data_IF_415464904649
#
_entry.id   IF_415464904649
#
_cell.length_a   1.000
_cell.length_b   1.000
_cell.length_c   1.000
_cell.angle_alpha   90.00
_cell.angle_beta   90.00
_cell.angle_gamma   90.00
#
_symmetry.space_group_name_H-M   'P 1'
#
loop_
_entity.id
_entity.type
_entity.pdbx_description
1 polymer ?
#
# COMPACT_ATOMS: atom_id res chain seq x y z
N UNK A 1 25.81 -24.34 -35.75
CA UNK A 1 26.36 -23.65 -34.40
C UNK A 1 25.65 -22.63 -33.97
N UNK A 2 24.53 -21.61 -34.75
CA UNK A 2 24.10 -20.31 -34.87
C UNK A 2 22.68 -20.79 -33.90
N UNK A 3 22.14 -21.82 -34.28
CA UNK A 3 20.84 -21.59 -34.14
C UNK A 3 20.51 -22.24 -32.64
N UNK A 4 21.26 -22.99 -31.93
CA UNK A 4 21.07 -23.43 -30.48
C UNK A 4 21.26 -21.89 -29.70
N UNK A 5 22.12 -21.19 -30.30
CA UNK A 5 23.01 -20.15 -29.14
C UNK A 5 21.82 -19.15 -29.27
N UNK A 6 21.34 -18.68 -30.45
CA UNK A 6 20.03 -17.82 -30.80
C UNK A 6 19.38 -18.13 -29.60
N UNK A 7 18.60 -19.57 -29.81
CA UNK A 7 17.46 -20.14 -28.90
C UNK A 7 18.16 -19.78 -26.84
N UNK A 8 19.45 -20.00 -26.69
CA UNK A 8 20.02 -19.58 -25.01
C UNK A 8 19.43 -18.46 -25.18
N UNK A 9 20.33 -17.32 -26.01
CA UNK A 9 19.90 -16.03 -25.37
C UNK A 9 18.79 -15.24 -25.37
N UNK A 10 17.72 -16.02 -25.82
CA UNK A 10 16.45 -15.52 -26.72
C UNK A 10 15.26 -15.91 -24.79
N UNK A 11 15.57 -16.91 -24.39
CA UNK A 11 15.83 -17.58 -23.23
C UNK A 11 16.22 -16.67 -22.00
N UNK A 12 17.31 -16.28 -22.31
CA UNK A 12 17.93 -15.48 -21.17
C UNK A 12 17.58 -14.72 -21.01
N UNK A 13 16.96 -13.59 -22.32
CA UNK A 13 16.60 -12.14 -22.40
C UNK A 13 15.02 -12.51 -21.95
N UNK A 14 14.33 -13.58 -22.07
CA UNK A 14 13.15 -13.57 -21.86
C UNK A 14 12.68 -14.25 -20.08
N UNK A 15 13.49 -14.77 -19.57
CA UNK A 15 13.79 -14.34 -18.27
C UNK A 15 14.51 -13.28 -17.44
N UNK A 16 15.52 -12.64 -18.33
CA UNK A 16 15.65 -11.23 -17.49
C UNK A 16 14.91 -10.32 -17.40
N UNK A 17 14.10 -10.34 -18.39
CA UNK A 17 13.04 -9.40 -18.69
C UNK A 17 11.73 -9.42 -17.92
N UNK A 18 11.41 -11.14 -17.51
CA UNK A 18 10.51 -11.39 -16.83
C UNK A 18 10.68 -11.15 -15.62
N UNK A 19 12.06 -11.76 -14.93
CA UNK A 19 12.26 -11.33 -13.64
C UNK A 19 12.20 -9.63 -13.14
N UNK A 20 13.04 -8.79 -14.16
CA UNK A 20 12.91 -7.48 -13.80
C UNK A 20 10.99 -6.82 -14.07
N UNK A 21 10.43 -7.13 -14.48
CA UNK A 21 9.62 -6.76 -14.59
C UNK A 21 8.42 -7.47 -12.95
N UNK A 22 8.82 -8.23 -12.93
CA UNK A 22 8.31 -9.11 -11.57
C UNK A 22 8.74 -8.30 -10.39
N UNK A 23 9.81 -7.92 -10.18
CA UNK A 23 10.83 -7.54 -9.35
C UNK A 23 10.18 -6.11 -8.95
N UNK A 24 9.86 -5.24 -10.34
CA UNK A 24 9.82 -3.66 -10.43
C UNK A 24 7.52 -3.66 -9.85
N UNK A 25 7.48 -4.71 -10.49
CA UNK A 25 6.06 -4.69 -9.86
C UNK A 25 5.82 -5.04 -8.30
N UNK A 26 6.55 -5.92 -8.01
CA UNK A 26 6.57 -6.45 -6.91
C UNK A 26 6.92 -5.59 -5.61
N UNK A 27 7.71 -4.70 -5.93
CA UNK A 27 8.68 -3.64 -5.10
C UNK A 27 7.15 -2.55 -5.29
N UNK A 28 6.98 -2.00 -6.71
CA UNK A 28 5.74 -0.49 -6.42
C UNK A 28 4.78 -1.07 -5.98
N UNK A 29 4.09 -2.37 -6.39
CA UNK A 29 2.58 -2.63 -5.32
C UNK A 29 3.32 -3.04 -3.49
N UNK A 30 4.09 -3.43 -3.31
CA UNK A 30 4.81 -3.24 -1.78
C UNK A 30 4.89 -1.74 -0.97
N UNK A 31 5.60 -0.62 -1.84
CA UNK A 31 5.66 0.64 -1.58
C UNK A 31 4.64 1.09 -1.09
N UNK A 32 3.41 0.90 -2.26
CA UNK A 32 2.24 1.73 -2.14
C UNK A 32 1.23 1.22 -1.30
N UNK A 33 1.05 -0.44 -1.06
CA UNK A 33 0.60 -0.88 0.17
C UNK A 33 1.14 -0.60 1.55
N UNK A 34 2.58 -0.78 1.78
CA UNK A 34 3.01 0.42 2.84
C UNK A 34 3.18 1.44 3.48
N UNK A 35 3.13 2.37 2.68
CA UNK A 35 2.16 4.15 2.54
C UNK A 35 1.25 4.21 2.98
N UNK A 36 0.18 3.31 2.31
CA UNK A 36 -1.17 3.53 2.76
C UNK A 36 -1.17 2.83 4.08
N UNK A 37 -1.00 1.96 4.16
CA UNK A 37 -1.34 1.51 5.78
C UNK A 37 -0.28 2.20 6.26
N UNK A 38 0.87 2.88 6.48
CA UNK A 38 1.20 3.79 7.42
C UNK A 38 0.20 4.98 7.57
N UNK A 39 -0.15 5.48 6.82
CA UNK A 39 -1.35 6.43 6.45
C UNK A 39 -2.80 5.80 7.77
N UNK A 40 -2.89 5.03 7.65
CA UNK A 40 -4.39 4.08 7.96
C UNK A 40 -3.48 4.12 9.82
N UNK A 41 -2.79 3.13 9.58
CA UNK A 41 -1.96 2.93 11.10
C UNK A 41 -2.14 4.73 12.36
N UNK A 42 -1.53 5.30 11.34
CA UNK A 42 -1.08 7.12 12.00
C UNK A 42 -2.70 7.56 12.35
N UNK A 43 -3.77 7.36 11.67
CA UNK A 43 -5.28 7.97 11.84
C UNK A 43 -5.83 6.95 13.20
N UNK A 44 -5.70 5.84 12.96
CA UNK A 44 -6.20 5.10 13.94
C UNK A 44 -5.49 5.28 14.96
N UNK A 45 -4.05 5.85 15.24
CA UNK A 45 -3.71 5.74 16.35
C UNK A 45 -4.15 7.01 17.14
N UNK A 46 -4.08 8.04 16.40
CA UNK A 46 -4.54 9.44 16.63
C UNK A 46 -6.07 9.06 17.19
N UNK A 47 -7.11 8.35 16.40
CA UNK A 47 -8.81 8.16 16.83
C UNK A 47 -8.55 7.38 18.22
N UNK A 48 -7.21 6.84 18.68
CA UNK A 48 -7.46 6.10 20.19
C UNK A 48 -7.09 6.96 21.03
N UNK A 49 -5.90 7.70 20.98
CA UNK A 49 -5.62 8.97 21.84
C UNK A 49 -6.67 10.32 22.78
N UNK A 50 -7.51 9.86 21.58
CA UNK A 50 -9.11 11.56 21.92
C UNK A 50 -9.50 11.68 21.11
N UNK A 51 -10.75 12.34 21.14
CA UNK A 51 -11.52 12.90 20.41
C UNK A 51 -10.80 14.33 19.44
N UNK A 52 -10.19 13.46 18.54
CA UNK A 52 -9.43 15.11 17.89
C UNK A 52 -10.60 14.84 16.62
N UNK A 53 -10.86 15.93 15.97
CA UNK A 53 -11.13 16.28 14.78
C UNK A 53 -10.94 15.87 13.87
N UNK A 54 -11.91 15.06 12.49
CA UNK A 54 -11.48 14.60 11.70
C UNK A 54 -10.83 15.32 10.62
N UNK A 55 -10.50 16.96 10.70
CA UNK A 55 -9.78 17.48 9.49
C UNK A 55 -8.22 17.66 9.95
N UNK A 56 -7.51 17.41 11.48
CA UNK A 56 -7.00 16.95 12.02
C UNK A 56 -5.93 16.20 11.62
N UNK A 57 -6.91 15.03 11.84
CA UNK A 57 -6.62 13.14 11.48
C UNK A 57 -5.93 13.57 10.15
N UNK A 58 -6.99 13.92 9.27
CA UNK A 58 -6.90 13.87 7.96
C UNK A 58 -5.34 14.22 7.09
N UNK A 59 -5.24 15.32 7.80
CA UNK A 59 -3.72 16.27 7.84
C UNK A 59 -2.80 15.43 8.10
N UNK A 60 -2.75 15.53 9.12
CA UNK A 60 -1.43 14.46 9.76
C UNK A 60 -1.27 13.49 9.39
N UNK A 61 -1.91 12.44 8.84
CA UNK A 61 -2.23 10.89 8.58
C UNK A 61 -2.15 11.25 6.95
N UNK A 62 -2.19 12.24 5.91
CA UNK A 62 -1.78 12.68 4.84
C UNK A 62 -3.12 11.32 3.99
N UNK A 63 -4.34 11.52 4.86
CA UNK A 63 -5.73 10.77 4.24
C UNK A 63 -6.33 11.74 3.93
N UNK A 64 -7.43 11.46 2.72
CA UNK A 64 -8.79 12.74 2.40
C UNK A 64 -9.38 12.51 3.82
N UNK A 65 -10.34 13.72 3.84
CA UNK A 65 -10.95 14.02 4.70
C UNK A 65 -12.24 12.81 4.98
N UNK A 66 -12.69 12.32 3.70
CA UNK A 66 -13.48 11.33 3.75
C UNK A 66 -13.43 9.78 4.26
N UNK A 67 -11.92 9.34 4.44
CA UNK A 67 -11.54 8.67 4.59
C UNK A 67 -11.31 8.47 6.22
N UNK A 68 -10.56 9.43 6.59
CA UNK A 68 -10.43 10.14 7.96
C UNK A 68 -11.51 9.87 8.78
N UNK A 69 -13.04 10.39 8.05
CA UNK A 69 -13.58 9.89 8.51
C UNK A 69 -14.88 8.68 8.29
N UNK A 70 -14.54 7.62 7.61
CA UNK A 70 -14.36 6.27 7.73
C UNK A 70 -13.98 5.53 8.93
N UNK A 71 -12.69 5.93 9.02
CA UNK A 71 -11.99 5.11 10.21
C UNK A 71 -12.86 5.65 11.09
N UNK A 72 -13.02 7.08 11.69
CA UNK A 72 -13.87 7.30 12.81
C UNK A 72 -15.25 6.30 12.61
N UNK A 73 -15.66 6.34 12.09
CA UNK A 73 -17.19 5.28 11.78
C UNK A 73 -16.72 4.01 12.35
N UNK A 74 -16.13 3.73 11.79
CA UNK A 74 -15.46 1.82 11.80
C UNK A 74 -14.97 1.66 13.41
N UNK A 75 -14.06 2.53 13.91
CA UNK A 75 -13.86 2.34 15.53
C UNK A 75 -15.30 3.08 16.44
N UNK A 76 -15.99 3.71 15.97
CA UNK A 76 -17.44 3.59 16.76
C UNK A 76 -18.06 2.88 16.50
N UNK A 77 -18.71 1.84 15.39
CA UNK A 77 -19.36 0.81 15.42
C UNK A 77 -18.24 -0.37 16.56
N UNK A 78 -17.40 -0.51 15.69
CA UNK A 78 -16.72 -1.98 17.01
C UNK A 78 -16.64 -1.68 18.21
N UNK A 79 -16.60 -0.32 18.67
CA UNK A 79 -17.09 -0.22 20.01
C UNK A 79 -18.39 -0.17 20.36
N UNK A 80 -19.37 -0.06 19.68
CA UNK A 80 -20.65 -0.34 19.85
C UNK A 80 -21.40 -2.26 20.02
N UNK A 81 -20.62 -2.58 19.38
CA UNK A 81 -20.92 -4.23 19.30
C UNK A 81 -19.72 -4.88 20.64
N UNK A 82 -19.37 -4.50 21.66
CA UNK A 82 -18.80 -5.03 22.99
C UNK A 82 -19.75 -4.56 23.90
#
# INVERSE_FOLDING_TARGET
MTLQMHYQEKYEEGLEQGLEQGLEQGIEQGMEKGAEREKIEIAKRMLVDGDLPVDKIARFSGLDLDRALELKKEREKKLQTI
#
